data_IF_234668267139
#
_entry.id   IF_234668267139
#
_cell.length_a   1.000
_cell.length_b   1.000
_cell.length_c   1.000
_cell.angle_alpha   90.00
_cell.angle_beta   90.00
_cell.angle_gamma   90.00
#
_symmetry.space_group_name_H-M   'P 1'
#
loop_
_entity.id
_entity.type
_entity.pdbx_description
1 polymer ?
#
# COMPACT_ATOMS: atom_id res chain seq x y z
N UNK A 1 -17.26 -73.53 -37.48
CA UNK A 1 -16.03 -73.72 -38.29
C UNK A 1 -15.17 -72.26 -39.00
N UNK A 2 -14.06 -72.28 -38.72
CA UNK A 2 -12.82 -72.74 -39.57
C UNK A 2 -13.04 -71.27 -40.48
N UNK A 3 -11.99 -71.19 -40.73
CA UNK A 3 -10.62 -71.10 -40.89
C UNK A 3 -9.61 -69.78 -40.79
N UNK A 4 -8.37 -69.18 -40.63
CA UNK A 4 -7.52 -68.94 -40.45
C UNK A 4 -7.48 -67.29 -41.13
N UNK A 5 -6.84 -66.38 -40.75
CA UNK A 5 -4.95 -66.32 -40.12
C UNK A 5 -4.64 -65.71 -41.48
N UNK A 6 -3.49 -64.57 -41.59
CA UNK A 6 -2.63 -63.84 -42.17
C UNK A 6 -2.41 -62.36 -41.61
N UNK A 7 -1.70 -62.85 -40.38
CA UNK A 7 -0.29 -62.21 -40.17
C UNK A 7 0.22 -60.62 -40.73
N UNK A 8 0.37 -60.05 -39.15
CA UNK A 8 1.65 -58.78 -39.47
C UNK A 8 2.49 -58.83 -38.76
N UNK A 9 3.49 -59.45 -38.71
CA UNK A 9 4.76 -59.12 -37.38
C UNK A 9 5.46 -57.66 -37.28
N UNK A 10 5.33 -57.60 -36.09
CA UNK A 10 6.12 -56.16 -36.02
C UNK A 10 7.35 -57.23 -34.84
N UNK A 11 8.53 -56.53 -35.14
CA UNK A 11 9.62 -56.77 -34.27
C UNK A 11 10.06 -55.77 -33.40
N UNK A 12 9.43 -56.31 -32.17
CA UNK A 12 10.00 -55.49 -30.47
C UNK A 12 11.46 -55.36 -30.61
N UNK A 13 12.08 -54.38 -31.36
CA UNK A 13 13.61 -54.17 -30.78
C UNK A 13 13.18 -53.04 -29.74
N UNK A 14 13.99 -53.91 -28.41
CA UNK A 14 14.33 -53.36 -27.14
C UNK A 14 15.50 -52.19 -26.98
N UNK A 15 15.37 -50.40 -27.09
CA UNK A 15 16.77 -50.34 -26.80
C UNK A 15 16.17 -49.56 -25.29
N UNK A 16 16.71 -50.00 -24.55
CA UNK A 16 17.71 -49.48 -23.29
C UNK A 16 17.02 -47.99 -22.61
N UNK A 17 17.37 -48.37 -21.25
CA UNK A 17 17.26 -47.45 -20.04
C UNK A 17 18.61 -46.69 -20.26
N UNK A 18 18.45 -45.27 -20.33
CA UNK A 18 19.21 -44.13 -20.15
C UNK A 18 18.79 -43.86 -19.00
N UNK A 19 19.39 -43.93 -17.54
CA UNK A 19 19.08 -43.33 -16.35
C UNK A 19 19.79 -42.30 -16.48
N UNK A 20 18.58 -41.12 -16.36
CA UNK A 20 19.52 -39.56 -16.80
C UNK A 20 18.47 -39.62 -14.82
N UNK A 21 19.87 -38.93 -13.88
CA UNK A 21 19.00 -38.43 -13.16
C UNK A 21 18.26 -37.22 -13.06
N UNK A 22 17.44 -36.76 -13.42
CA UNK A 22 17.23 -35.54 -13.50
C UNK A 22 16.84 -34.87 -12.27
N UNK A 23 18.27 -34.22 -11.49
CA UNK A 23 17.76 -33.69 -10.52
C UNK A 23 16.49 -32.27 -10.32
N UNK A 24 15.52 -32.75 -9.62
CA UNK A 24 14.40 -31.84 -9.67
C UNK A 24 14.78 -30.73 -9.65
N UNK A 25 15.24 -29.52 -10.02
CA UNK A 25 14.95 -28.11 -9.50
C UNK A 25 13.80 -27.49 -8.43
N UNK A 26 14.53 -26.89 -7.53
CA UNK A 26 13.42 -26.52 -6.45
C UNK A 26 12.50 -25.63 -7.19
N UNK A 27 11.39 -25.97 -7.93
CA UNK A 27 10.22 -24.84 -8.28
C UNK A 27 9.75 -24.13 -7.55
N UNK A 28 10.77 -23.00 -7.53
CA UNK A 28 10.56 -21.80 -6.86
C UNK A 28 9.40 -21.62 -7.39
N UNK A 29 8.77 -21.71 -5.88
CA UNK A 29 7.12 -21.41 -5.02
C UNK A 29 7.29 -19.47 -5.16
N UNK A 30 6.95 -18.28 -6.07
CA UNK A 30 7.02 -17.13 -5.88
C UNK A 30 5.94 -16.87 -5.08
N UNK A 31 6.10 -16.67 -3.78
CA UNK A 31 5.70 -16.25 -2.54
C UNK A 31 5.28 -15.01 -3.11
N UNK A 32 3.64 -15.20 -3.26
CA UNK A 32 2.70 -14.07 -3.07
C UNK A 32 2.77 -13.46 -2.32
N UNK A 33 4.14 -12.38 -1.81
CA UNK A 33 3.76 -11.32 -0.90
C UNK A 33 3.04 -10.12 -0.84
N UNK A 34 1.38 -10.76 -0.25
CA UNK A 34 0.59 -9.54 -0.52
C UNK A 34 0.94 -8.27 0.08
N UNK A 35 1.62 -7.70 -0.34
CA UNK A 35 2.04 -6.05 -0.50
C UNK A 35 0.88 -5.16 0.02
N UNK A 36 0.74 -4.40 1.51
CA UNK A 36 -0.11 -3.45 1.95
C UNK A 36 0.08 -2.53 1.22
N UNK A 37 -1.37 -2.06 0.68
CA UNK A 37 -1.55 -0.91 -0.36
C UNK A 37 -0.97 0.42 -0.21
N UNK A 38 -0.47 0.66 1.35
CA UNK A 38 -0.30 1.36 1.87
C UNK A 38 1.13 1.80 1.74
N UNK A 39 2.09 1.06 1.34
CA UNK A 39 3.92 0.77 1.14
C UNK A 39 4.19 1.24 0.35
N UNK A 40 5.45 1.41 0.04
CA UNK A 40 6.32 1.93 -0.73
C UNK A 40 7.55 1.35 -0.99
N UNK A 41 8.27 1.29 -1.54
CA UNK A 41 9.78 0.92 -1.48
C UNK A 41 10.35 1.83 -0.96
N UNK A 42 11.77 1.87 -0.16
CA UNK A 42 11.98 3.02 0.56
C UNK A 42 12.93 4.20 -0.82
N UNK A 43 13.25 3.94 -1.42
CA UNK A 43 13.89 4.69 -2.66
C UNK A 43 12.51 5.48 -3.62
N UNK A 44 11.29 5.60 -3.28
CA UNK A 44 9.87 6.03 -3.27
C UNK A 44 9.56 6.82 -2.56
N UNK A 45 10.05 6.64 -1.27
CA UNK A 45 9.54 7.41 -0.17
C UNK A 45 10.86 8.70 0.14
N UNK A 46 9.88 9.86 0.39
CA UNK A 46 10.59 11.16 0.43
C UNK A 46 10.24 10.90 2.42
N UNK A 47 11.41 11.59 3.20
CA UNK A 47 11.23 11.32 4.40
C UNK A 47 11.51 13.10 4.97
N UNK A 48 10.43 14.06 5.38
CA UNK A 48 10.86 15.29 5.41
C UNK A 48 11.39 15.36 6.86
N UNK A 49 10.88 14.86 8.06
CA UNK A 49 11.54 14.60 9.09
C UNK A 49 13.16 14.25 9.09
N UNK A 50 13.74 15.04 10.08
CA UNK A 50 15.18 14.29 10.39
C UNK A 50 15.66 14.10 11.68
N UNK A 51 16.81 12.76 11.40
CA UNK A 51 17.73 12.22 12.43
C UNK A 51 17.63 10.98 12.55
N UNK A 52 17.54 10.20 13.73
CA UNK A 52 17.57 8.81 14.12
C UNK A 52 16.77 7.91 13.39
N UNK A 53 15.51 8.95 14.02
CA UNK A 53 13.84 8.17 13.97
C UNK A 53 13.40 8.80 12.46
N UNK A 54 14.20 8.96 11.67
CA UNK A 54 13.36 10.11 10.25
C UNK A 54 12.54 8.84 9.55
N UNK A 55 12.26 7.90 10.00
CA UNK A 55 11.49 6.83 9.59
C UNK A 55 10.51 6.63 10.42
N UNK A 56 10.41 7.04 11.08
CA UNK A 56 8.97 6.67 12.64
C UNK A 56 7.82 7.50 12.65
N UNK A 57 7.39 7.46 12.19
CA UNK A 57 6.08 8.27 12.74
C UNK A 57 6.09 9.28 14.06
N UNK A 58 6.02 10.10 14.50
CA UNK A 58 6.16 11.15 15.64
C UNK A 58 5.19 11.05 16.49
N UNK A 59 4.20 9.93 16.36
CA UNK A 59 2.78 10.12 17.35
C UNK A 59 2.86 8.56 17.57
N UNK A 60 3.12 7.57 17.02
CA UNK A 60 2.96 6.25 17.00
C UNK A 60 3.97 5.34 17.17
N UNK A 61 5.08 6.23 16.44
CA UNK A 61 6.73 5.14 16.07
C UNK A 61 6.27 4.23 14.96
N UNK A 62 4.97 4.26 14.11
CA UNK A 62 4.84 3.23 12.95
C UNK A 62 6.15 3.37 11.76
N UNK A 63 6.34 2.41 10.89
CA UNK A 63 6.86 3.11 9.81
C UNK A 63 6.58 3.73 9.12
N UNK A 64 7.24 5.14 8.64
CA UNK A 64 6.40 6.11 7.54
C UNK A 64 6.64 5.13 6.29
N UNK A 65 7.63 4.42 5.77
CA UNK A 65 7.51 3.74 4.68
C UNK A 65 6.34 2.80 4.27
N UNK A 66 6.21 1.83 5.20
CA UNK A 66 5.36 0.79 5.16
C UNK A 66 4.00 1.35 5.12
N UNK A 67 3.79 2.76 5.76
CA UNK A 67 2.25 3.52 5.93
C UNK A 67 2.22 4.60 4.87
N UNK A 68 3.51 4.76 4.16
CA UNK A 68 3.19 5.82 3.37
C UNK A 68 2.51 6.99 2.58
N UNK A 69 1.71 5.80 2.01
CA UNK A 69 0.34 6.18 1.14
C UNK A 69 -0.79 6.88 2.00
N UNK A 70 0.03 6.79 3.36
CA UNK A 70 -1.45 7.44 4.23
C UNK A 70 -0.66 8.85 4.93
N UNK A 71 0.59 8.67 4.83
CA UNK A 71 1.35 9.82 5.57
C UNK A 71 1.11 11.66 5.44
N UNK A 72 0.82 12.09 6.97
CA UNK A 72 1.24 13.85 6.70
C UNK A 72 2.64 14.26 7.10
N UNK A 73 2.25 15.35 7.37
CA UNK A 73 3.47 15.92 7.37
C UNK A 73 3.06 17.82 7.92
N UNK A 74 3.76 17.86 8.86
CA UNK A 74 3.48 19.37 9.56
C UNK A 74 4.38 20.24 9.80
N UNK A 75 4.80 21.33 10.17
CA UNK A 75 5.84 21.96 11.03
C UNK A 75 5.33 22.39 12.12
N UNK A 76 6.24 22.35 13.07
CA UNK A 76 6.22 23.14 14.50
C UNK A 76 7.07 23.62 15.25
N UNK A 77 7.15 24.83 15.47
CA UNK A 77 8.59 25.76 16.09
C UNK A 77 9.54 25.53 15.10
N UNK A 78 9.58 25.43 13.77
CA UNK A 78 10.74 25.15 12.78
C UNK A 78 10.83 23.75 12.36
N UNK A 79 9.84 22.97 13.18
CA UNK A 79 10.25 21.44 13.24
C UNK A 79 9.49 20.57 12.17
N UNK A 80 9.57 19.87 10.90
CA UNK A 80 8.51 19.07 10.46
C UNK A 80 8.87 17.70 10.75
N UNK A 81 7.52 17.02 11.26
CA UNK A 81 6.95 15.97 12.09
C UNK A 81 5.72 15.28 11.08
N UNK A 82 6.50 13.86 11.12
CA UNK A 82 5.74 13.45 10.04
C UNK A 82 4.95 12.24 10.95
N UNK A 83 3.51 11.80 10.02
CA UNK A 83 2.42 10.80 10.78
C UNK A 83 2.06 9.90 9.97
N UNK A 84 1.91 8.65 10.11
CA UNK A 84 2.18 7.71 9.56
C UNK A 84 0.35 8.00 9.18
N UNK A 85 -0.64 8.83 9.07
CA UNK A 85 -1.97 8.87 8.69
C UNK A 85 -2.92 10.24 9.56
N UNK A 86 -3.62 10.98 8.92
CA UNK A 86 -4.18 11.78 9.71
C UNK A 86 -4.87 11.92 10.72
N UNK A 87 -5.02 10.25 11.35
CA UNK A 87 -5.53 10.01 12.54
C UNK A 87 -4.13 10.72 13.71
N UNK A 88 -2.89 10.61 13.26
CA UNK A 88 -1.87 10.68 14.15
C UNK A 88 -1.77 12.38 14.22
N UNK A 89 -1.55 13.07 13.19
CA UNK A 89 -1.94 14.47 12.84
C UNK A 89 -3.00 14.79 13.33
N UNK A 90 -4.34 13.96 13.82
CA UNK A 90 -5.08 15.11 14.58
C UNK A 90 -5.59 14.90 16.20
N UNK A 91 -4.27 13.28 16.43
CA UNK A 91 -4.52 13.33 17.64
C UNK A 91 -3.16 14.43 18.31
N UNK A 92 -1.95 14.79 17.34
CA UNK A 92 -1.42 15.68 17.73
C UNK A 92 -1.60 16.96 18.38
N UNK A 93 -2.80 17.06 17.34
CA UNK A 93 -3.51 18.91 17.18
C UNK A 93 -4.07 18.78 18.69
N UNK A 94 -5.01 17.81 18.58
CA UNK A 94 -6.10 17.18 20.28
C UNK A 94 -5.16 17.47 21.22
N UNK A 95 -3.49 16.93 21.63
CA UNK A 95 -2.54 17.12 22.67
C UNK A 95 -2.07 18.57 22.45
N UNK A 96 -2.73 19.63 21.69
CA UNK A 96 -1.99 20.95 21.91
C UNK A 96 -1.13 21.22 21.03
N UNK A 97 -0.44 20.53 19.71
CA UNK A 97 0.13 21.08 18.85
C UNK A 97 -0.52 21.91 18.35
N UNK A 98 0.40 23.35 17.53
CA UNK A 98 0.49 23.95 16.60
C UNK A 98 0.97 24.11 15.42
N UNK A 99 0.16 23.24 14.43
CA UNK A 99 0.82 22.60 13.25
C UNK A 99 0.54 23.99 11.91
N UNK A 100 1.74 24.22 11.26
CA UNK A 100 1.74 25.06 9.82
C UNK A 100 1.85 24.02 9.21
N UNK A 101 1.72 24.74 7.98
CA UNK A 101 1.57 24.04 6.77
C UNK A 101 1.43 22.49 6.70
N UNK A 102 0.29 22.23 6.66
CA UNK A 102 0.13 20.79 6.79
C UNK A 102 0.28 19.99 5.34
N UNK A 103 0.90 19.10 5.36
CA UNK A 103 0.71 18.49 3.79
C UNK A 103 0.35 17.06 3.85
N UNK A 104 -0.04 16.21 2.61
CA UNK A 104 -0.01 14.82 2.71
C UNK A 104 0.19 14.01 1.54
N UNK A 105 0.59 12.73 1.51
CA UNK A 105 1.05 12.16 0.23
C UNK A 105 0.19 12.51 -0.86
N UNK A 106 0.43 12.68 -1.72
CA UNK A 106 -0.52 12.02 -3.20
C UNK A 106 0.05 10.39 -3.15
N UNK A 107 -1.60 9.96 -3.47
CA UNK A 107 -1.19 8.42 -3.66
C UNK A 107 -0.76 8.00 -5.45
N UNK A 108 -1.50 8.63 -5.89
CA UNK A 108 -0.50 8.67 -7.27
C UNK A 108 1.02 8.75 -7.58
N UNK A 109 1.39 9.81 -7.03
CA UNK A 109 2.50 10.82 -7.49
C UNK A 109 3.54 10.57 -6.25
N UNK A 110 3.33 10.10 -4.98
CA UNK A 110 4.07 9.46 -3.84
C UNK A 110 4.23 10.90 -3.36
N UNK A 111 4.04 12.46 -4.14
CA UNK A 111 4.98 13.48 -3.70
C UNK A 111 3.84 14.38 -2.31
N UNK A 112 4.51 14.90 -1.33
CA UNK A 112 3.45 15.87 -0.53
C UNK A 112 3.18 16.87 -1.27
N UNK A 113 1.72 17.38 -0.88
CA UNK A 113 0.80 18.56 -1.43
C UNK A 113 -0.09 18.73 0.18
N UNK A 114 -0.20 20.12 -0.15
CA UNK A 114 -0.98 20.98 0.86
C UNK A 114 -2.04 20.12 1.30
N UNK A 115 -2.49 20.01 2.07
CA UNK A 115 -4.02 19.13 2.07
C UNK A 115 -5.47 19.87 1.88
N UNK A 116 -5.29 21.19 1.76
CA UNK A 116 -5.97 21.94 1.32
C UNK A 116 -6.27 22.05 -0.27
N UNK A 117 -5.67 21.05 -0.86
CA UNK A 117 -5.59 20.99 -2.65
C UNK A 117 -5.33 19.21 -2.48
N UNK A 118 -5.87 19.03 -1.47
CA UNK A 118 -6.17 16.90 -1.89
C UNK A 118 -7.49 16.95 -1.92
N UNK A 119 -7.83 16.37 -2.66
CA UNK A 119 -9.31 15.56 -2.71
C UNK A 119 -8.94 14.23 -1.84
N UNK A 120 -9.44 13.73 -1.03
CA UNK A 120 -9.76 12.57 0.04
C UNK A 120 -10.68 11.61 -0.19
N UNK A 121 -10.52 10.36 -0.57
CA UNK A 121 -11.34 9.78 -0.84
C UNK A 121 -11.82 8.61 0.66
N UNK A 122 -12.30 8.96 1.07
CA UNK A 122 -12.99 8.37 2.63
C UNK A 122 -14.06 6.84 2.71
N UNK A 123 -12.70 6.02 3.55
CA UNK A 123 -14.42 4.98 3.63
C UNK A 123 -14.02 4.18 2.52
N UNK A 124 -12.96 3.74 1.73
CA UNK A 124 -12.70 2.65 0.94
C UNK A 124 -12.56 1.68 1.37
N UNK A 125 -12.60 0.12 0.56
CA UNK A 125 -11.94 -0.90 0.50
C UNK A 125 -10.59 -1.14 0.82
N UNK A 126 -9.78 -0.18 0.86
CA UNK A 126 -8.64 -0.55 1.24
C UNK A 126 -8.41 -0.24 3.10
N UNK A 127 -7.23 -1.09 3.44
CA UNK A 127 -7.26 -0.72 4.91
C UNK A 127 -6.96 0.84 5.35
N UNK A 128 -7.21 0.73 6.13
CA UNK A 128 -7.03 2.24 6.94
C UNK A 128 -5.46 2.48 8.18
N UNK A 129 -5.59 3.64 8.28
CA UNK A 129 -4.35 3.53 9.05
C UNK A 129 -4.43 4.22 10.32
N UNK A 130 -4.08 3.48 11.48
CA UNK A 130 -4.93 3.96 12.66
C UNK A 130 -6.31 4.55 13.05
N UNK A 131 -7.16 3.82 12.15
CA UNK A 131 -8.67 4.37 11.86
C UNK A 131 -9.17 2.96 11.58
N UNK A 132 -10.73 3.34 12.15
CA UNK A 132 -11.58 1.94 11.10
C UNK A 132 -11.99 2.71 9.72
N UNK A 133 -11.98 4.11 9.41
CA UNK A 133 -12.69 4.92 8.44
C UNK A 133 -11.18 5.02 7.53
N UNK A 134 -10.95 4.24 6.29
CA UNK A 134 -9.85 4.81 5.59
C UNK A 134 -9.70 5.96 4.55
N UNK A 135 -8.49 7.05 4.86
CA UNK A 135 -8.80 8.22 3.88
C UNK A 135 -7.43 8.48 3.40
N UNK A 136 -7.44 8.53 2.15
CA UNK A 136 -6.06 8.19 0.71
C UNK A 136 -6.47 9.26 -0.11
N UNK A 137 -5.18 10.50 0.23
CA UNK A 137 -5.33 11.73 -0.56
C UNK A 137 -4.90 11.58 -2.02
N UNK A 138 -5.51 12.44 -2.73
CA UNK A 138 -5.15 12.66 -4.54
C UNK A 138 -5.08 13.75 -4.90
N UNK A 139 -3.85 14.31 -5.48
CA UNK A 139 -3.96 15.75 -6.25
C UNK A 139 -5.01 16.03 -7.48
N UNK A 140 -5.19 15.09 -8.25
CA UNK A 140 -6.37 15.16 -9.45
C UNK A 140 -7.42 14.74 -8.86
N UNK A 141 -8.75 14.97 -8.79
CA UNK A 141 -10.01 14.67 -9.10
C UNK A 141 -10.47 13.40 -9.68
N UNK A 142 -9.83 13.33 -11.15
CA UNK A 142 -10.03 12.23 -11.49
C UNK A 142 -9.32 10.89 -10.73
N UNK A 143 -8.19 10.86 -10.95
CA UNK A 143 -7.49 10.23 -9.84
C UNK A 143 -8.05 9.23 -8.78
N UNK A 144 -8.70 10.66 -7.68
CA UNK A 144 -10.21 10.39 -6.71
C UNK A 144 -10.85 9.65 -7.44
N UNK A 145 -11.32 10.06 -8.26
CA UNK A 145 -12.53 8.69 -8.98
C UNK A 145 -12.16 7.72 -9.17
N UNK A 146 -11.37 7.63 -9.81
CA UNK A 146 -10.58 6.35 -10.18
C UNK A 146 -10.33 5.25 -9.50
N UNK A 147 -9.86 6.06 -7.82
CA UNK A 147 -10.05 5.33 -7.00
C UNK A 147 -10.80 4.79 -6.08
N UNK A 148 -12.14 5.81 -6.10
CA UNK A 148 -13.22 5.47 -5.48
C UNK A 148 -13.77 4.53 -6.66
N UNK A 149 -13.78 4.48 -7.69
CA UNK A 149 -14.73 3.37 -9.14
C UNK A 149 -13.74 2.01 -8.67
N UNK A 150 -12.96 2.04 -8.36
CA UNK A 150 -12.41 0.52 -7.79
C UNK A 150 -12.52 -0.09 -6.19
N UNK A 151 -12.48 1.02 -5.70
CA UNK A 151 -12.36 0.59 -4.22
C UNK A 151 -13.59 0.83 -3.85
N UNK A 152 -14.87 2.06 -4.04
CA UNK A 152 -15.41 2.54 -3.04
C UNK A 152 -14.76 3.51 -2.51
N UNK A 153 -16.09 3.91 -1.47
CA UNK A 153 -15.57 5.33 -0.41
C UNK A 153 -16.30 6.45 -1.03
N UNK A 154 -16.21 7.49 -0.40
CA UNK A 154 -16.77 9.10 -0.69
C UNK A 154 -16.12 10.10 -0.84
N UNK A 155 -15.48 10.95 -2.34
CA UNK A 155 -14.74 11.79 -2.54
C UNK A 155 -15.20 12.78 -1.65
N UNK A 156 -14.22 13.31 -0.90
CA UNK A 156 -14.28 14.64 0.55
C UNK A 156 -13.21 16.05 0.29
N UNK A 157 -13.21 16.52 0.57
CA UNK A 157 -12.30 17.52 0.81
C UNK A 157 -11.07 17.45 2.63
N UNK A 158 -9.86 17.87 2.91
CA UNK A 158 -9.39 17.93 3.42
C UNK A 158 -10.37 17.92 5.37
N UNK A 159 -11.16 19.40 5.26
CA UNK A 159 -11.78 19.63 6.33
C UNK A 159 -12.70 18.54 6.67
N UNK A 160 -13.72 18.25 6.18
CA UNK A 160 -14.23 16.55 6.09
C UNK A 160 -13.59 15.92 6.35
N UNK A 161 -12.55 15.58 5.86
CA UNK A 161 -11.80 14.79 6.00
C UNK A 161 -10.85 14.33 7.34
N UNK A 162 -10.61 15.60 7.73
CA UNK A 162 -10.45 15.65 9.32
C UNK A 162 -11.34 15.54 10.48
N UNK A 163 -12.63 16.03 9.92
CA UNK A 163 -13.81 15.97 10.91
C UNK A 163 -14.24 14.27 11.40
N UNK A 164 -13.56 13.89 10.25
CA UNK A 164 -14.08 12.13 10.17
C UNK A 164 -12.76 11.78 11.14
N UNK A 165 -11.55 12.10 11.08
CA UNK A 165 -10.42 11.79 11.56
C UNK A 165 -11.03 11.90 13.29
N UNK A 166 -11.73 12.75 13.86
CA UNK A 166 -11.98 13.46 15.09
C UNK A 166 -12.64 12.40 15.63
N UNK A 167 -13.22 11.69 14.71
CA UNK A 167 -14.51 10.84 15.63
C UNK A 167 -13.54 9.49 15.82
N UNK A 168 -12.56 9.27 15.51
CA UNK A 168 -11.58 7.90 15.72
C UNK A 168 -11.09 8.19 17.27
N UNK A 169 -11.24 9.11 18.13
CA UNK A 169 -10.96 9.69 19.46
C UNK A 169 -12.29 9.51 20.21
N UNK A 170 -13.68 9.03 19.82
CA UNK A 170 -14.99 9.06 20.92
C UNK A 170 -15.20 7.75 20.78
#
# INVERSE_FOLDING_TARGET
MVKTLLVSLSLVLMTGCSTSLHKATPHKTKKTVHRMFQSVSKEKAVLLQKGKDKESCHICGMNLVKFYKTNHAAKENGITHQYCSIHCLTKDIKEGAELENPQVVDVSSLKFIPVTEAYYVVGSKKPATMSRVSKYAFKSLDNAKAFQKKYGGKIVDFYSAWQIAKKDFK
#
